data_IF_060068748751
#
_entry.id   IF_060068748751
#
_cell.length_a   1.000
_cell.length_b   1.000
_cell.length_c   1.000
_cell.angle_alpha   90.00
_cell.angle_beta   90.00
_cell.angle_gamma   90.00
#
_symmetry.space_group_name_H-M   'P 1'
#
loop_
_entity.id
_entity.type
_entity.pdbx_description
1 polymer ?
#
# COMPACT_ATOMS: atom_id res chain seq x y z
N UNK A 1 -24.31 20.08 5.21
CA UNK A 1 -24.02 19.16 3.92
C UNK A 1 -23.60 17.61 4.25
N UNK A 2 -23.68 16.49 3.67
CA UNK A 2 -23.26 15.28 4.34
C UNK A 2 -22.23 14.82 4.18
N UNK A 3 -22.01 13.83 4.98
CA UNK A 3 -20.44 13.23 4.94
C UNK A 3 -19.71 12.77 3.42
N UNK A 4 -20.95 12.26 2.92
CA UNK A 4 -20.68 11.82 1.21
C UNK A 4 -20.94 13.15 0.33
N UNK A 5 -19.73 13.71 -0.13
CA UNK A 5 -19.46 14.62 -0.91
C UNK A 5 -20.52 14.28 -2.07
N UNK A 6 -21.00 15.63 -3.12
CA UNK A 6 -21.67 15.44 -4.20
C UNK A 6 -21.49 15.05 -5.67
N UNK A 7 -19.69 14.36 -5.69
CA UNK A 7 -19.36 13.92 -6.71
C UNK A 7 -18.41 12.37 -6.36
N UNK A 8 -18.97 11.59 -7.07
CA UNK A 8 -19.30 10.21 -7.39
C UNK A 8 -18.29 9.55 -8.36
N UNK A 9 -17.65 9.06 -8.04
CA UNK A 9 -16.36 8.66 -9.07
C UNK A 9 -16.68 7.05 -9.28
N UNK A 10 -16.77 6.17 -10.38
CA UNK A 10 -16.41 5.04 -10.76
C UNK A 10 -15.27 5.11 -11.66
N UNK A 11 -14.06 4.06 -10.52
CA UNK A 11 -12.82 4.22 -11.16
C UNK A 11 -12.04 2.50 -11.27
N UNK A 12 -11.32 2.47 -12.04
CA UNK A 12 -10.32 1.12 -11.96
C UNK A 12 -9.14 1.89 -11.83
N UNK A 13 -8.05 1.10 -10.86
CA UNK A 13 -6.23 1.19 -11.05
C UNK A 13 -6.11 -0.03 -10.98
N UNK A 14 -4.50 -0.16 -11.21
CA UNK A 14 -3.90 -1.14 -11.57
C UNK A 14 -2.52 -1.01 -11.16
N UNK A 15 -1.93 -1.44 -9.74
CA UNK A 15 -0.90 -1.09 -9.01
C UNK A 15 0.34 -2.87 -9.52
N UNK A 16 1.40 -2.47 -9.83
CA UNK A 16 2.21 -3.05 -9.68
C UNK A 16 3.52 -2.82 -9.21
N UNK A 17 3.81 -4.01 -8.15
CA UNK A 17 5.22 -4.12 -7.72
C UNK A 17 5.94 -5.29 -7.88
N UNK A 18 7.02 -4.97 -8.44
CA UNK A 18 8.14 -5.98 -9.11
C UNK A 18 9.52 -6.27 -8.01
N UNK A 19 10.05 -7.26 -7.70
CA UNK A 19 11.06 -6.88 -6.78
C UNK A 19 12.44 -8.50 -7.94
N UNK A 20 13.23 -7.04 -8.17
CA UNK A 20 14.60 -7.36 -9.21
C UNK A 20 15.56 -7.65 -8.52
N UNK A 21 16.19 -9.34 -8.58
CA UNK A 21 17.47 -9.47 -7.87
C UNK A 21 18.42 -9.11 -8.75
N UNK A 22 18.92 -7.48 -8.85
CA UNK A 22 20.12 -7.43 -9.57
C UNK A 22 21.29 -7.70 -9.17
N UNK A 23 21.58 -8.38 -8.20
CA UNK A 23 22.97 -8.91 -7.58
C UNK A 23 23.07 -10.43 -8.49
N UNK A 24 21.55 -10.97 -8.49
CA UNK A 24 22.32 -12.50 -8.79
C UNK A 24 22.49 -12.29 -10.07
N UNK A 25 23.76 -12.96 -10.14
CA UNK A 25 23.97 -13.02 -11.79
C UNK A 25 24.33 -14.57 -12.10
N UNK A 26 24.17 -15.21 -11.06
CA UNK A 26 24.32 -16.66 -11.32
C UNK A 26 22.68 -17.05 -12.11
N UNK A 27 21.79 -16.33 -12.02
CA UNK A 27 20.26 -16.31 -12.86
C UNK A 27 19.94 -15.31 -13.68
N UNK A 28 21.13 -14.61 -14.37
CA UNK A 28 21.20 -13.48 -15.45
C UNK A 28 19.94 -12.01 -14.28
N UNK A 29 20.24 -12.22 -12.99
CA UNK A 29 19.21 -10.91 -12.79
C UNK A 29 18.06 -11.00 -12.44
N UNK A 30 17.42 -12.39 -12.14
CA UNK A 30 15.70 -12.83 -12.15
C UNK A 30 15.04 -11.86 -11.54
N UNK A 31 13.34 -11.55 -11.91
CA UNK A 31 12.65 -10.92 -10.84
C UNK A 31 12.41 -11.68 -9.85
N UNK A 32 12.58 -12.03 -8.76
CA UNK A 32 12.04 -12.71 -7.83
C UNK A 32 10.46 -13.23 -7.34
N UNK A 33 9.79 -11.93 -7.69
CA UNK A 33 8.55 -11.59 -7.34
C UNK A 33 8.00 -10.39 -8.11
N UNK A 34 6.55 -10.51 -8.82
CA UNK A 34 6.24 -9.91 -9.03
C UNK A 34 4.47 -9.66 -8.70
N UNK A 35 3.73 -8.51 -8.11
CA UNK A 35 2.35 -8.56 -7.75
C UNK A 35 1.56 -7.89 -7.85
N UNK A 36 0.67 -8.31 -9.04
CA UNK A 36 -0.45 -7.90 -9.59
C UNK A 36 -1.59 -7.24 -8.95
N UNK A 37 -2.04 -6.45 -8.32
CA UNK A 37 -3.29 -5.45 -7.80
C UNK A 37 -4.01 -4.87 -8.41
N UNK A 38 -5.26 -5.29 -9.39
CA UNK A 38 -6.13 -4.36 -10.10
C UNK A 38 -7.12 -4.11 -9.23
N UNK A 39 -7.86 -2.99 -9.33
CA UNK A 39 -9.09 -2.57 -8.22
C UNK A 39 -9.69 -2.07 -9.22
N UNK A 40 -11.00 -2.13 -8.38
CA UNK A 40 -12.66 -1.52 -9.06
C UNK A 40 -12.78 -0.63 -8.13
N UNK A 41 -13.38 0.61 -8.18
CA UNK A 41 -13.70 1.17 -6.54
C UNK A 41 -14.69 2.21 -7.66
N UNK A 42 -15.98 2.72 -6.16
CA UNK A 42 -16.41 4.14 -6.32
C UNK A 42 -15.70 5.00 -4.99
N UNK A 43 -15.75 6.47 -5.68
CA UNK A 43 -14.92 6.97 -4.85
C UNK A 43 -15.96 8.66 -4.49
N UNK A 44 -15.48 9.53 -3.51
CA UNK A 44 -16.24 10.50 -3.08
C UNK A 44 -15.55 11.23 -2.62
N UNK A 45 -15.39 12.33 -3.17
CA UNK A 45 -14.40 13.22 -2.62
C UNK A 45 -15.31 14.02 -1.64
N UNK A 46 -14.51 14.68 -0.75
CA UNK A 46 -15.56 15.34 0.31
C UNK A 46 -14.30 16.35 0.86
N UNK A 47 -14.86 17.18 1.75
CA UNK A 47 -14.36 18.07 2.48
C UNK A 47 -15.24 18.58 3.56
N UNK A 48 -15.22 17.71 4.62
CA UNK A 48 -15.76 17.11 5.77
C UNK A 48 -14.98 17.29 6.88
N UNK A 49 -15.24 18.63 7.61
CA UNK A 49 -14.02 18.91 8.99
C UNK A 49 -14.74 18.48 9.85
N UNK A 50 -13.00 17.86 10.61
CA UNK A 50 -13.18 17.53 12.36
C UNK A 50 -12.01 17.49 12.96
N UNK A 51 -12.64 17.98 14.07
CA UNK A 51 -11.17 18.41 14.54
C UNK A 51 -9.77 18.89 14.27
N UNK A 52 -9.87 19.87 13.47
CA UNK A 52 -8.84 20.10 12.57
C UNK A 52 -8.36 19.38 11.15
N UNK A 53 -8.51 18.41 11.18
CA UNK A 53 -8.89 17.55 9.88
C UNK A 53 -10.01 18.04 9.19
N UNK A 54 -9.37 17.66 7.81
CA UNK A 54 -10.29 17.46 6.50
C UNK A 54 -10.45 16.34 5.51
N UNK A 55 -11.62 15.44 5.91
CA UNK A 55 -11.80 14.31 5.37
C UNK A 55 -11.33 14.65 3.74
N UNK A 56 -11.11 14.12 2.89
CA UNK A 56 -11.06 14.77 1.63
C UNK A 56 -11.33 13.70 0.56
N UNK A 57 -11.51 12.30 0.52
CA UNK A 57 -11.65 11.26 0.12
C UNK A 57 -11.99 9.77 0.51
N UNK A 58 -13.22 9.30 0.40
CA UNK A 58 -13.87 8.50 0.52
C UNK A 58 -13.53 7.56 -0.22
N UNK A 59 -13.02 5.88 -0.50
CA UNK A 59 -13.62 5.17 -2.00
C UNK A 59 -13.65 3.66 -0.91
N UNK A 60 -14.68 2.90 -1.97
CA UNK A 60 -15.04 1.54 -1.16
C UNK A 60 -14.73 0.71 -2.83
N UNK A 61 -14.10 -0.59 -3.07
CA UNK A 61 -13.93 -1.08 -3.97
C UNK A 61 -13.84 -2.83 -3.73
N UNK A 62 -13.49 -3.24 -5.06
CA UNK A 62 -13.13 -4.57 -4.83
C UNK A 62 -11.22 -4.49 -5.66
N UNK A 63 -10.99 -5.37 -4.81
CA UNK A 63 -9.33 -5.13 -4.91
C UNK A 63 -8.75 -6.89 -5.21
N UNK A 64 -7.87 -7.08 -6.21
CA UNK A 64 -7.25 -8.61 -6.39
C UNK A 64 -5.84 -8.20 -6.47
N UNK A 65 -5.20 -9.23 -5.43
CA UNK A 65 -3.93 -8.99 -5.40
C UNK A 65 -3.28 -10.65 -5.59
N UNK A 66 -2.34 -10.79 -6.89
CA UNK A 66 -1.70 -12.09 -6.79
C UNK A 66 -0.57 -11.76 -7.83
N UNK A 67 0.14 -12.92 -7.34
CA UNK A 67 1.51 -12.80 -7.97
C UNK A 67 1.78 -13.75 -9.55
N UNK A 68 0.93 -14.32 -10.25
CA UNK A 68 0.05 -14.64 -11.19
C UNK A 68 1.06 -16.13 -11.73
N UNK A 69 1.77 -16.41 -10.30
CA UNK A 69 2.51 -18.14 -10.40
C UNK A 69 1.35 -19.47 -10.42
N UNK A 70 1.70 -20.37 -10.43
CA UNK A 70 1.09 -21.82 -10.54
C UNK A 70 1.88 -22.04 -9.40
N UNK A 71 1.13 -23.14 -8.86
CA UNK A 71 1.31 -24.01 -7.76
C UNK A 71 2.77 -24.52 -7.87
N UNK A 72 3.43 -24.57 -6.68
CA UNK A 72 2.96 -24.39 -5.08
C UNK A 72 3.15 -22.95 -4.57
N UNK A 73 3.76 -22.15 -5.80
CA UNK A 73 4.15 -20.72 -5.69
C UNK A 73 3.20 -19.96 -6.01
N UNK A 74 1.62 -20.20 -6.00
CA UNK A 74 0.71 -19.25 -6.23
C UNK A 74 0.86 -18.67 -5.00
N UNK A 75 0.31 -17.64 -5.12
CA UNK A 75 -0.64 -16.34 -4.14
C UNK A 75 -1.29 -15.48 -4.34
N UNK A 76 -2.65 -15.96 -4.00
CA UNK A 76 -3.77 -15.00 -4.51
C UNK A 76 -4.64 -14.30 -3.10
N UNK A 77 -5.12 -13.25 -2.98
CA UNK A 77 -6.46 -13.04 -2.35
C UNK A 77 -7.54 -11.81 -2.67
N UNK A 78 -8.34 -11.96 -2.22
CA UNK A 78 -9.42 -11.40 -2.84
C UNK A 78 -10.39 -10.25 -1.95
N UNK A 79 -10.59 -8.74 -1.81
CA UNK A 79 -10.85 -7.49 -0.74
C UNK A 79 -11.58 -7.04 -1.45
N UNK A 80 -12.50 -7.04 -0.43
CA UNK A 80 -13.57 -5.67 -0.16
C UNK A 80 -12.96 -4.52 0.15
N UNK A 81 -12.73 -3.48 0.57
CA UNK A 81 -12.06 -2.81 1.16
C UNK A 81 -12.54 -1.06 0.94
N UNK A 82 -12.53 -0.43 2.54
CA UNK A 82 -12.93 0.77 2.45
C UNK A 82 -11.18 1.53 2.29
N UNK A 83 -11.56 3.36 1.76
CA UNK A 83 -9.97 3.84 2.12
C UNK A 83 -10.33 4.92 2.34
N UNK A 84 -10.42 5.89 3.44
CA UNK A 84 -10.00 6.91 4.17
C UNK A 84 -9.04 7.66 3.89
N UNK A 85 -9.03 8.80 3.52
CA UNK A 85 -7.67 10.19 3.57
C UNK A 85 -8.28 11.20 3.80
N UNK A 86 -7.50 11.84 4.96
CA UNK A 86 -7.67 12.93 5.70
C UNK A 86 -6.35 13.74 5.73
N UNK A 87 -6.50 15.01 5.49
CA UNK A 87 -5.80 15.90 5.75
C UNK A 87 -5.68 17.33 6.66
N UNK A 88 -4.62 17.15 7.32
CA UNK A 88 -4.25 18.92 8.18
C UNK A 88 -3.28 19.20 7.98
N UNK A 89 -2.77 20.36 7.81
CA UNK A 89 -2.03 21.39 7.52
C UNK A 89 -1.09 20.36 6.45
N UNK A 90 0.38 20.05 7.03
CA UNK A 90 1.33 19.05 6.26
C UNK A 90 1.01 17.69 6.43
N UNK A 91 -0.07 17.14 7.02
CA UNK A 91 0.00 15.80 7.43
C UNK A 91 -1.61 15.15 6.46
N UNK A 92 -0.65 14.26 6.10
CA UNK A 92 -2.13 13.50 5.21
C UNK A 92 -1.89 12.05 5.93
N UNK A 93 -3.32 11.34 6.25
CA UNK A 93 -3.71 9.84 7.01
C UNK A 93 -4.46 9.52 6.28
N UNK A 94 -3.81 8.16 5.51
CA UNK A 94 -5.10 6.87 4.96
C UNK A 94 -5.27 5.96 5.78
N UNK A 95 -6.51 5.44 5.60
CA UNK A 95 -7.03 4.29 6.36
C UNK A 95 -7.37 3.59 5.47
N UNK A 96 -6.52 2.23 5.23
CA UNK A 96 -7.73 1.28 4.03
C UNK A 96 -7.87 -0.14 4.97
N UNK A 97 -9.13 -0.21 5.63
CA UNK A 97 -9.45 -1.77 6.08
C UNK A 97 -9.59 -2.63 4.99
N UNK A 98 -9.94 -3.44 5.53
CA UNK A 98 -10.71 -4.49 4.13
C UNK A 98 -11.17 -5.92 4.94
N UNK A 99 -12.11 -6.51 4.49
CA UNK A 99 -12.58 -7.70 4.53
C UNK A 99 -12.30 -8.78 3.20
N UNK A 100 -11.81 -9.94 3.51
CA UNK A 100 -11.24 -11.21 2.85
C UNK A 100 -12.42 -11.48 2.02
N UNK A 101 -12.57 -11.69 0.43
CA UNK A 101 -13.77 -12.69 0.26
C UNK A 101 -13.12 -13.63 -1.02
N UNK A 102 -14.08 -14.53 -1.01
CA UNK A 102 -13.67 -15.57 -1.72
C UNK A 102 -12.48 -16.64 -1.44
N UNK A 103 -11.96 -17.58 -1.94
CA UNK A 103 -10.55 -18.48 -2.07
C UNK A 103 -9.91 -18.44 -1.52
N UNK A 104 -8.58 -18.70 -0.48
CA UNK A 104 -7.64 -18.28 0.00
C UNK A 104 -6.40 -19.34 -0.18
N UNK A 105 -7.00 -20.34 -1.09
CA UNK A 105 -6.17 -21.80 -0.49
C UNK A 105 -4.68 -21.43 -0.94
N UNK A 106 -4.47 -20.88 -1.88
CA UNK A 106 -3.01 -20.62 -2.19
C UNK A 106 -2.43 -19.42 -0.66
N UNK A 107 -3.07 -19.37 0.07
CA UNK A 107 -2.30 -18.77 1.56
C UNK A 107 -3.15 -18.71 2.29
N UNK A 108 -3.83 -19.49 2.69
CA UNK A 108 -4.92 -20.06 3.80
C UNK A 108 -4.66 -18.85 5.39
N UNK A 109 -3.70 -18.57 5.53
CA UNK A 109 -3.02 -17.78 6.91
C UNK A 109 -2.54 -16.50 6.59
N UNK A 110 -2.58 -15.85 5.21
CA UNK A 110 -2.17 -14.26 4.63
C UNK A 110 -2.92 -13.63 6.20
N UNK A 111 -3.88 -13.51 6.47
CA UNK A 111 -4.25 -12.67 7.33
C UNK A 111 -3.60 -12.59 8.72
N UNK A 112 -3.08 -13.89 9.06
CA UNK A 112 -2.40 -13.68 10.38
C UNK A 112 -1.24 -12.78 10.25
N UNK A 113 -0.64 -12.35 9.20
CA UNK A 113 0.24 -11.53 9.22
C UNK A 113 0.14 -10.40 8.19
N UNK A 114 -0.61 -10.03 7.19
CA UNK A 114 -1.25 -8.77 6.87
C UNK A 114 -2.51 -8.38 7.72
N UNK A 115 -3.08 -8.79 8.45
CA UNK A 115 -4.03 -7.68 9.08
C UNK A 115 -5.19 -7.90 8.06
N UNK A 116 -6.09 -6.85 8.48
CA UNK A 116 -7.40 -6.51 8.11
C UNK A 116 -7.53 -4.62 7.97
N UNK A 117 -6.50 -3.85 8.20
CA UNK A 117 -6.50 -2.93 7.67
C UNK A 117 -4.79 -2.65 7.17
N UNK A 118 -4.55 -1.34 6.34
CA UNK A 118 -3.30 -0.54 6.07
C UNK A 118 -3.86 0.98 6.88
N UNK A 119 -2.50 1.46 7.30
CA UNK A 119 -2.06 3.07 7.79
C UNK A 119 -1.08 3.19 7.01
N UNK A 120 -1.42 4.77 6.76
CA UNK A 120 -0.41 5.50 5.57
C UNK A 120 -0.22 6.88 6.35
N UNK A 121 0.68 7.51 6.54
CA UNK A 121 0.94 8.28 6.97
C UNK A 121 1.98 9.27 6.55
N UNK A 122 1.61 10.52 5.77
CA UNK A 122 2.40 11.23 5.17
C UNK A 122 2.55 12.58 5.66
N UNK A 123 3.96 13.43 6.14
CA UNK A 123 4.42 14.78 6.38
C UNK A 123 5.47 15.29 5.82
N UNK A 124 4.58 16.35 5.40
CA UNK A 124 5.41 17.17 4.29
C UNK A 124 6.25 18.66 5.23
N UNK A 125 7.51 18.08 5.37
CA UNK A 125 8.77 18.81 5.69
C UNK A 125 9.46 19.90 4.72
N UNK A 126 9.13 20.59 4.12
CA UNK A 126 9.67 22.37 3.59
C UNK A 126 9.45 21.00 2.15
N UNK A 127 10.59 21.32 0.94
CA UNK A 127 10.81 20.19 -0.04
C UNK A 127 10.56 18.61 0.50
N UNK A 128 11.06 18.30 1.10
CA UNK A 128 10.88 16.84 2.06
C UNK A 128 9.47 16.33 2.37
N UNK A 129 9.57 14.69 1.86
CA UNK A 129 8.22 14.38 2.33
C UNK A 129 8.37 13.06 3.22
N UNK A 130 8.18 13.04 4.56
CA UNK A 130 8.63 11.52 5.45
C UNK A 130 7.18 11.00 5.19
N UNK A 131 7.25 9.08 4.91
CA UNK A 131 6.59 8.53 4.93
C UNK A 131 6.45 7.84 6.14
N UNK A 132 5.19 7.45 6.48
CA UNK A 132 5.33 5.46 7.00
C UNK A 132 4.35 4.85 6.45
N UNK A 133 4.05 3.59 6.19
CA UNK A 133 2.68 3.05 6.47
C UNK A 133 3.28 1.30 7.05
N UNK A 134 2.04 0.75 6.91
CA UNK A 134 2.34 -0.12 7.83
C UNK A 134 0.64 -0.97 8.07
N UNK A 135 1.11 -2.40 8.18
CA UNK A 135 -0.47 -3.36 8.60
C UNK A 135 0.12 -4.23 10.06
N UNK A 136 -1.11 -4.55 10.85
CA UNK A 136 -0.49 -5.10 11.86
C UNK A 136 -2.29 -5.84 12.38
N UNK A 137 -1.82 -7.05 12.49
CA UNK A 137 -2.83 -7.93 13.39
C UNK A 137 -3.01 -8.14 14.56
N UNK A 138 -3.21 -7.25 15.70
CA UNK A 138 -3.55 -7.40 16.90
C UNK A 138 -3.61 -8.63 17.41
N UNK A 139 -4.36 -9.76 16.94
CA UNK A 139 -4.65 -10.79 17.57
C UNK A 139 -3.26 -12.04 17.55
N UNK A 140 -2.52 -11.71 16.83
CA UNK A 140 -1.33 -12.52 16.24
C UNK A 140 0.10 -11.93 16.73
N UNK A 141 0.10 -10.24 16.77
CA UNK A 141 0.84 -9.86 17.04
C UNK A 141 2.26 -9.72 15.17
N UNK A 142 1.74 -10.11 14.64
CA UNK A 142 2.47 -10.23 13.18
C UNK A 142 1.95 -8.67 12.42
N UNK A 143 2.88 -8.36 11.54
CA UNK A 143 2.47 -6.81 10.80
C UNK A 143 4.32 -6.95 9.69
N UNK A 144 4.06 -5.76 9.41
CA UNK A 144 5.24 -4.80 8.87
C UNK A 144 4.91 -3.49 8.57
N UNK A 145 5.87 -2.69 8.56
CA UNK A 145 5.87 -1.21 8.70
C UNK A 145 7.09 -0.69 6.91
N UNK A 146 6.73 0.33 6.55
CA UNK A 146 7.59 0.69 5.93
C UNK A 146 8.19 2.01 6.33
N UNK A 147 9.29 2.83 6.25
CA UNK A 147 9.05 4.30 6.82
C UNK A 147 9.86 4.85 5.38
N UNK A 148 9.40 5.86 4.51
CA UNK A 148 10.32 6.40 3.56
C UNK A 148 10.73 7.79 3.72
N UNK A 149 11.14 8.56 2.73
CA UNK A 149 11.65 9.60 3.17
C UNK A 149 11.87 10.14 1.21
N UNK A 150 11.40 11.09 0.65
CA UNK A 150 11.61 11.80 -0.71
C UNK A 150 11.75 13.22 -0.67
N UNK A 151 12.76 13.44 -1.74
CA UNK A 151 13.74 15.09 -1.52
C UNK A 151 13.76 15.32 -2.91
N UNK A 152 12.66 16.55 -3.81
CA UNK A 152 12.87 16.64 -4.73
C UNK A 152 14.25 16.87 -5.63
N UNK A 153 14.69 16.11 -6.53
CA UNK A 153 15.95 16.45 -7.73
C UNK A 153 15.48 17.24 -9.16
N UNK A 154 14.32 16.99 -9.16
CA UNK A 154 13.81 17.69 -10.29
C UNK A 154 12.04 18.08 -10.28
N UNK A 155 11.91 18.85 -11.12
CA UNK A 155 10.40 18.98 -11.01
C UNK A 155 9.56 18.06 -11.05
N UNK A 156 10.11 16.35 -11.90
CA UNK A 156 9.25 15.89 -11.76
C UNK A 156 10.11 14.57 -11.16
N UNK A 157 10.97 14.64 -10.88
CA UNK A 157 12.07 13.33 -9.88
C UNK A 157 12.57 13.63 -8.74
N UNK A 158 12.18 12.57 -7.95
CA UNK A 158 12.37 12.79 -6.42
C UNK A 158 13.70 11.79 -6.24
N UNK A 159 14.67 11.92 -5.24
CA UNK A 159 15.49 10.99 -4.48
C UNK A 159 14.46 10.29 -3.82
N UNK A 160 14.30 8.95 -2.87
CA UNK A 160 13.46 8.29 -2.62
C UNK A 160 14.67 7.02 -1.72
N UNK A 161 14.33 7.43 -0.16
CA UNK A 161 14.69 5.91 0.58
C UNK A 161 13.57 5.96 1.58
N UNK A 162 14.05 4.40 1.78
CA UNK A 162 12.97 3.51 2.24
C UNK A 162 14.15 2.61 3.46
N UNK A 163 12.78 2.25 4.32
CA UNK A 163 13.09 0.67 5.24
C UNK A 163 12.26 0.27 5.58
N UNK A 164 12.11 -1.11 5.38
CA UNK A 164 10.94 -1.79 5.18
C UNK A 164 11.28 -3.10 6.47
N UNK A 165 10.43 -3.40 7.53
CA UNK A 165 10.74 -4.17 8.75
C UNK A 165 9.08 -4.88 8.77
N UNK A 166 9.49 -6.29 9.12
CA UNK A 166 8.12 -7.26 9.16
C UNK A 166 7.70 -8.01 8.11
N UNK A 167 6.80 -8.71 8.01
CA UNK A 167 6.08 -9.21 7.02
C UNK A 167 5.20 -8.79 6.26
N UNK A 168 4.74 -9.15 4.97
CA UNK A 168 4.04 -9.25 4.10
C UNK A 168 4.71 -8.14 2.88
N UNK A 169 5.70 -8.32 2.89
CA UNK A 169 6.49 -6.93 1.67
C UNK A 169 6.29 -7.52 0.56
N UNK A 170 5.91 -8.63 0.08
CA UNK A 170 5.47 -9.15 -1.24
C UNK A 170 4.35 -10.18 -0.95
N UNK A 171 3.93 -11.23 -1.63
CA UNK A 171 2.66 -12.05 -1.76
C UNK A 171 3.96 -13.63 -1.13
N UNK A 172 4.78 -13.83 -2.02
CA UNK A 172 5.64 -14.36 -1.80
C UNK A 172 5.85 -15.03 -0.67
N UNK A 173 6.53 -13.66 0.22
CA UNK A 173 7.23 -13.92 1.28
C UNK A 173 6.10 -13.20 2.40
N UNK A 174 4.68 -13.00 2.16
CA UNK A 174 3.80 -13.14 2.84
C UNK A 174 3.94 -13.48 4.58
N UNK A 175 4.06 -14.45 5.05
CA UNK A 175 4.77 -14.69 6.09
C UNK A 175 6.12 -15.20 6.62
N UNK A 176 7.32 -14.41 5.91
CA UNK A 176 8.58 -14.20 6.19
C UNK A 176 8.98 -12.55 6.77
N UNK A 177 9.55 -12.91 7.65
CA UNK A 177 9.80 -11.37 8.54
C UNK A 177 11.30 -10.84 8.32
N UNK A 178 11.17 -9.50 7.21
CA UNK A 178 12.44 -9.32 6.85
C UNK A 178 12.59 -7.80 7.03
N UNK A 179 14.10 -6.95 6.90
CA UNK A 179 14.26 -5.96 6.90
C UNK A 179 15.15 -5.76 5.96
N UNK A 180 14.22 -4.36 5.04
CA UNK A 180 14.83 -4.17 3.74
C UNK A 180 14.88 -2.73 3.55
N UNK A 181 16.05 -2.38 3.31
CA UNK A 181 16.75 -0.61 3.03
C UNK A 181 16.55 -0.47 1.42
N UNK A 182 15.94 0.51 0.61
CA UNK A 182 16.34 0.54 -0.31
C UNK A 182 16.34 2.15 -0.83
N UNK A 183 16.88 2.38 -1.94
CA UNK A 183 17.44 3.44 -2.12
C UNK A 183 16.83 3.74 -3.82
N UNK A 184 16.22 4.76 -4.18
CA UNK A 184 15.53 4.69 -5.57
C UNK A 184 14.87 6.35 -6.22
N UNK A 185 14.75 6.10 -7.08
CA UNK A 185 13.78 7.60 -8.02
C UNK A 185 12.27 7.25 -7.77
N UNK A 186 11.93 8.31 -7.78
CA UNK A 186 10.27 8.36 -7.38
C UNK A 186 9.72 9.23 -8.63
N UNK A 187 8.73 9.23 -9.38
CA UNK A 187 8.42 10.57 -9.97
C UNK A 187 6.77 10.97 -9.39
N UNK A 188 6.01 10.44 -8.68
CA UNK A 188 4.85 10.57 -8.13
C UNK A 188 5.36 10.69 -6.62
N UNK A 189 4.46 11.68 -5.70
CA UNK A 189 4.55 11.49 -3.98
C UNK A 189 3.09 11.73 -3.27
N UNK A 190 3.03 11.76 -2.56
CA UNK A 190 1.47 11.27 -1.53
C UNK A 190 1.12 13.08 -1.61
N UNK A 191 2.27 13.93 -1.82
CA UNK A 191 1.00 14.76 -1.66
C UNK A 191 1.00 15.93 -3.65
#
# INVERSE_FOLDING_TARGET
RGILGVISRLGASYTQKSLWELSNSKESAPFRETNYEPQLFLGFATDYQFAGWTLRDIEMGYNHDSNGRSDPTSRSWNRLYARLMAQNGNWLVEVKPWYVVGNTDDNPDITKYMGYYRLKVGYQLGEAILSAQGQYNWNTGYGGAELGVSYPITKHVRAYTQIYSGYGESLIDYNFNQTRVGVGLMLNDLF
#
